data_IF_650208908816
#
_entry.id   IF_650208908816
#
_cell.length_a   1.000
_cell.length_b   1.000
_cell.length_c   1.000
_cell.angle_alpha   90.00
_cell.angle_beta   90.00
_cell.angle_gamma   90.00
#
_symmetry.space_group_name_H-M   'P 1'
#
loop_
_entity.id
_entity.type
_entity.pdbx_description
1 polymer ?
#
# COMPACT_ATOMS: atom_id res chain seq x y z
N UNK A 1 -27.21 -10.55 25.45
CA UNK A 1 -26.15 -11.63 25.29
C UNK A 1 -25.77 -11.61 23.81
N UNK A 2 -24.58 -11.10 23.20
CA UNK A 2 -23.62 -11.10 22.35
C UNK A 2 -22.69 -12.17 22.29
N UNK A 3 -23.35 -13.30 21.73
CA UNK A 3 -22.88 -14.67 21.52
C UNK A 3 -21.95 -14.28 19.53
N UNK A 4 -20.84 -14.07 20.39
CA UNK A 4 -19.51 -14.57 19.18
C UNK A 4 -19.40 -15.91 19.15
N UNK A 5 -19.19 -16.20 17.54
CA UNK A 5 -19.18 -17.33 17.50
C UNK A 5 -18.09 -17.51 15.91
N UNK A 6 -17.44 -17.84 16.03
CA UNK A 6 -16.20 -18.51 14.73
C UNK A 6 -16.36 -19.76 14.14
N UNK A 7 -16.87 -19.88 13.35
CA UNK A 7 -16.95 -21.23 12.09
C UNK A 7 -17.66 -22.70 13.36
N UNK A 8 -18.80 -22.04 14.02
CA UNK A 8 -19.22 -22.98 14.92
C UNK A 8 -19.03 -23.11 15.88
N UNK A 9 -17.51 -22.32 16.56
CA UNK A 9 -17.06 -22.47 18.15
C UNK A 9 -17.22 -21.07 18.69
N UNK A 10 -17.81 -21.58 19.55
CA UNK A 10 -17.92 -20.42 20.83
C UNK A 10 -16.61 -19.37 20.53
N UNK A 11 -16.75 -17.89 20.15
CA UNK A 11 -15.35 -16.92 20.47
C UNK A 11 -15.75 -15.46 21.03
N UNK A 12 -14.35 -15.15 21.25
CA UNK A 12 -14.82 -13.55 21.41
C UNK A 12 -14.05 -12.21 20.40
N UNK A 13 -15.08 -11.92 20.25
CA UNK A 13 -14.33 -11.05 19.38
C UNK A 13 -13.81 -9.86 19.55
N UNK A 14 -12.96 -9.07 19.10
CA UNK A 14 -12.41 -7.96 19.63
C UNK A 14 -12.04 -7.35 18.29
N UNK A 15 -11.99 -5.81 18.03
CA UNK A 15 -12.04 -5.27 17.54
C UNK A 15 -11.09 -4.22 17.85
N UNK A 16 -9.86 -4.46 16.69
CA UNK A 16 -9.10 -3.16 17.17
C UNK A 16 -9.15 -1.93 16.27
N UNK A 17 -9.27 -0.92 16.71
CA UNK A 17 -8.69 -0.28 15.87
C UNK A 17 -7.82 1.07 15.86
N UNK A 18 -7.57 1.31 14.79
CA UNK A 18 -6.15 2.49 14.46
C UNK A 18 -6.42 3.91 15.39
N UNK A 19 -5.66 4.49 15.37
CA UNK A 19 -5.37 5.59 16.16
C UNK A 19 -4.76 7.04 15.26
N UNK A 20 -5.77 7.96 15.15
CA UNK A 20 -5.77 8.79 14.40
C UNK A 20 -3.99 9.22 13.79
N UNK A 21 -4.14 9.87 12.57
CA UNK A 21 -2.48 10.32 12.18
C UNK A 21 -1.42 8.31 12.66
N UNK A 22 -1.35 7.86 12.88
CA UNK A 22 -0.57 6.62 12.90
C UNK A 22 -0.78 5.78 11.54
N UNK A 23 0.40 5.02 11.25
CA UNK A 23 0.42 4.19 9.94
C UNK A 23 -0.59 2.84 10.52
N UNK A 24 -1.37 2.62 9.19
CA UNK A 24 -1.91 1.35 9.10
C UNK A 24 -0.98 0.09 9.20
N UNK A 25 -0.39 -0.08 8.20
CA UNK A 25 0.25 -0.87 7.99
C UNK A 25 1.67 -1.29 9.36
N UNK A 26 1.72 -0.10 9.88
CA UNK A 26 2.35 -0.18 11.23
C UNK A 26 1.98 -1.36 12.01
N UNK A 27 0.73 -0.35 12.38
CA UNK A 27 0.04 -0.96 13.24
C UNK A 27 -0.67 -2.37 13.68
N UNK A 28 -0.96 -2.68 12.38
CA UNK A 28 -1.15 -4.35 11.72
C UNK A 28 -0.29 -4.85 12.09
N UNK A 29 1.26 -4.45 11.56
CA UNK A 29 2.26 -5.08 11.92
C UNK A 29 2.97 -5.57 13.19
N UNK A 30 2.72 -4.54 14.04
CA UNK A 30 2.59 -4.41 15.92
C UNK A 30 1.50 -5.58 16.03
N UNK A 31 0.65 -5.27 15.86
CA UNK A 31 -0.71 -6.09 16.36
C UNK A 31 -0.73 -7.07 16.37
N UNK A 32 -0.21 -7.91 14.96
CA UNK A 32 -0.15 -9.31 14.35
C UNK A 32 1.38 -10.35 15.40
N UNK A 33 2.46 -9.05 15.58
CA UNK A 33 3.59 -9.93 16.23
C UNK A 33 3.39 -9.56 17.87
N UNK A 34 2.68 -8.82 18.46
CA UNK A 34 2.17 -8.91 19.75
C UNK A 34 0.75 -10.49 20.10
N UNK A 35 0.04 -10.46 19.20
CA UNK A 35 -0.81 -11.32 19.44
C UNK A 35 0.16 -13.28 18.95
N UNK A 36 1.39 -13.34 17.92
CA UNK A 36 2.12 -14.32 18.02
C UNK A 36 3.07 -14.43 19.09
N UNK A 37 3.30 -13.12 19.61
CA UNK A 37 4.20 -12.92 21.10
C UNK A 37 3.19 -13.89 22.61
N UNK A 38 2.23 -13.28 22.51
CA UNK A 38 1.09 -13.90 23.68
C UNK A 38 0.19 -15.17 23.17
N UNK A 39 0.64 -15.88 21.62
CA UNK A 39 -0.08 -17.15 21.65
C UNK A 39 0.64 -17.72 22.19
N UNK A 40 1.69 -18.13 22.92
CA UNK A 40 2.62 -19.26 23.68
C UNK A 40 1.98 -18.85 25.43
N UNK A 41 0.87 -17.54 25.78
CA UNK A 41 0.80 -17.79 27.14
C UNK A 41 -0.77 -18.31 27.30
N UNK A 42 -1.55 -18.52 25.81
CA UNK A 42 -2.87 -19.16 26.05
C UNK A 42 -2.64 -20.51 26.52
N UNK A 43 -4.12 -20.29 27.13
CA UNK A 43 -4.34 -21.81 28.09
C UNK A 43 -4.52 -22.99 26.95
N UNK A 44 -4.79 -24.31 26.72
CA UNK A 44 -4.73 -25.45 26.10
C UNK A 44 -6.60 -25.29 25.13
N UNK A 45 -5.75 -25.43 23.87
CA UNK A 45 -7.20 -25.47 22.91
C UNK A 45 -8.34 -23.77 22.35
N UNK A 46 -7.08 -22.66 23.29
CA UNK A 46 -7.48 -21.40 22.65
C UNK A 46 -6.30 -21.37 21.61
N UNK A 47 -7.32 -20.63 20.32
CA UNK A 47 -6.59 -20.46 19.15
C UNK A 47 -7.02 -19.33 18.84
N UNK A 48 -6.59 -17.99 18.29
CA UNK A 48 -7.11 -16.68 17.46
C UNK A 48 -6.90 -17.05 16.20
N UNK A 49 -8.08 -16.24 15.19
CA UNK A 49 -8.05 -15.99 14.25
C UNK A 49 -8.73 -14.93 13.69
N UNK A 50 -7.71 -13.87 12.46
CA UNK A 50 -8.19 -12.57 11.88
C UNK A 50 -8.93 -12.85 11.27
N UNK A 51 -10.30 -12.69 11.36
CA UNK A 51 -11.64 -12.41 10.67
C UNK A 51 -11.34 -11.64 9.57
N UNK A 52 -10.67 -10.62 9.95
CA UNK A 52 -10.62 -9.03 8.66
C UNK A 52 -9.95 -8.40 8.94
N UNK A 53 -8.74 -8.18 7.91
CA UNK A 53 -7.27 -7.53 8.23
C UNK A 53 -7.36 -6.45 6.96
N UNK A 54 -7.42 -5.49 7.11
CA UNK A 54 -7.40 -4.73 5.82
C UNK A 54 -6.03 -4.06 5.37
N UNK A 55 -4.88 -4.89 6.10
CA UNK A 55 -3.90 -4.41 5.43
C UNK A 55 -3.89 -5.64 4.14
N UNK A 56 -4.64 -6.53 3.94
CA UNK A 56 -4.11 -7.40 2.60
C UNK A 56 -4.69 -6.29 1.77
N UNK A 57 -5.97 -5.67 1.94
CA UNK A 57 -6.32 -4.89 0.66
C UNK A 57 -5.47 -3.39 0.54
N UNK A 58 -4.59 -3.20 1.35
CA UNK A 58 -3.86 -2.16 1.54
C UNK A 58 -2.25 -2.79 0.68
N UNK A 59 -2.01 -3.82 0.85
CA UNK A 59 -0.66 -5.03 0.16
C UNK A 59 -1.50 -4.51 -1.35
N UNK A 60 -2.40 -5.34 -1.54
CA UNK A 60 -2.87 -5.88 -2.55
C UNK A 60 -2.92 -4.30 -3.84
N UNK A 61 -3.62 -3.22 -3.31
CA UNK A 61 -3.57 -2.03 -3.55
C UNK A 61 -2.17 -1.36 -4.18
N UNK A 62 -1.06 -1.30 -3.75
CA UNK A 62 -0.11 -1.38 -3.49
C UNK A 62 0.45 -2.24 -4.86
N UNK A 63 0.78 -3.28 -4.47
CA UNK A 63 0.83 -3.95 -5.95
C UNK A 63 0.92 -4.11 -7.25
N UNK A 64 -1.17 -3.65 -7.15
CA UNK A 64 -1.65 -3.39 -8.05
C UNK A 64 -0.90 -1.73 -8.82
N UNK A 65 -0.62 -0.86 -7.98
CA UNK A 65 -0.24 0.53 -8.21
C UNK A 65 1.21 0.24 -8.67
N UNK A 66 1.95 -0.17 -8.33
CA UNK A 66 3.41 -0.87 -8.71
C UNK A 66 3.49 -1.66 -9.95
N UNK A 67 2.64 -2.62 -10.09
CA UNK A 67 2.37 -2.70 -11.74
C UNK A 67 2.17 -1.74 -12.66
N UNK A 68 1.18 -0.76 -12.51
CA UNK A 68 0.39 -0.02 -13.36
C UNK A 68 1.12 0.75 -13.33
N UNK A 69 2.30 1.61 -12.56
CA UNK A 69 3.43 2.28 -12.57
C UNK A 69 4.45 2.00 -13.40
N UNK A 70 4.74 0.52 -13.38
CA UNK A 70 5.89 -0.24 -14.47
C UNK A 70 5.35 -0.17 -15.90
N UNK A 71 3.87 -0.56 -16.12
CA UNK A 71 3.43 -0.67 -17.49
C UNK A 71 3.48 0.59 -18.07
N UNK A 72 3.02 1.46 -17.53
CA UNK A 72 2.67 3.28 -17.54
C UNK A 72 4.31 3.55 -18.00
N UNK A 73 4.79 3.41 -17.47
CA UNK A 73 6.36 3.62 -18.01
C UNK A 73 6.84 3.47 -19.24
N UNK A 74 6.80 2.07 -19.25
CA UNK A 74 7.37 0.98 -20.49
C UNK A 74 6.53 1.71 -21.53
N UNK A 75 5.64 1.75 -21.81
CA UNK A 75 4.51 2.42 -22.52
C UNK A 75 4.87 3.49 -22.68
N UNK A 76 5.51 4.59 -22.09
CA UNK A 76 5.87 5.84 -22.26
C UNK A 76 6.60 5.70 -22.97
N UNK A 77 8.06 4.74 -22.63
CA UNK A 77 9.22 5.04 -23.06
C UNK A 77 9.20 4.67 -24.30
N UNK A 78 8.06 3.52 -24.78
CA UNK A 78 8.16 3.07 -26.01
C UNK A 78 7.76 4.48 -26.87
N UNK A 79 6.38 5.25 -26.44
CA UNK A 79 6.17 5.74 -27.56
C UNK A 79 6.86 7.00 -27.53
N UNK A 80 7.65 7.71 -26.52
CA UNK A 80 8.94 8.65 -26.71
C UNK A 80 10.19 8.28 -27.81
N UNK A 81 10.35 6.99 -27.51
CA UNK A 81 11.75 6.84 -28.16
C UNK A 81 10.97 6.73 -29.50
N UNK A 82 9.66 5.88 -30.34
CA UNK A 82 9.01 6.31 -31.43
C UNK A 82 9.21 7.40 -31.77
N UNK A 83 8.38 8.73 -31.73
CA UNK A 83 8.53 9.83 -31.67
C UNK A 83 9.99 10.35 -31.87
N UNK A 84 10.62 10.43 -31.12
CA UNK A 84 12.05 11.34 -30.97
C UNK A 84 13.58 10.43 -31.83
N UNK A 85 13.02 8.82 -31.76
CA UNK A 85 13.74 8.53 -32.55
C UNK A 85 15.61 8.15 -31.89
N UNK A 86 15.94 9.21 -31.19
CA UNK A 86 17.10 9.22 -30.54
C UNK A 86 17.29 9.07 -28.85
N UNK A 87 18.05 7.79 -28.36
CA UNK A 87 18.10 7.21 -27.00
C UNK A 87 18.60 8.56 -26.32
N UNK A 88 19.36 9.92 -26.55
CA UNK A 88 19.87 10.55 -25.66
C UNK A 88 18.65 11.71 -25.34
N UNK A 89 17.31 11.71 -26.65
CA UNK A 89 16.43 12.76 -25.98
C UNK A 89 15.34 11.79 -25.62
N UNK A 90 15.07 10.71 -25.28
CA UNK A 90 14.89 9.57 -24.72
C UNK A 90 14.51 9.69 -23.17
N UNK A 91 15.89 9.88 -22.67
CA UNK A 91 16.37 9.35 -21.73
C UNK A 91 16.06 10.42 -20.74
N UNK A 92 15.94 11.62 -21.41
CA UNK A 92 15.23 12.78 -20.33
C UNK A 92 13.79 12.72 -19.60
N UNK A 93 13.14 12.21 -20.42
CA UNK A 93 11.18 11.75 -20.28
C UNK A 93 11.66 10.49 -18.77
N UNK A 94 12.59 9.73 -19.44
CA UNK A 94 12.86 8.21 -18.54
C UNK A 94 12.90 8.88 -17.16
N UNK A 95 13.85 9.91 -16.83
CA UNK A 95 14.73 10.15 -15.71
C UNK A 95 13.47 11.04 -15.47
N UNK A 96 12.86 11.78 -16.00
CA UNK A 96 12.08 12.91 -14.89
C UNK A 96 10.89 12.42 -14.40
N UNK A 97 10.12 10.88 -14.85
CA UNK A 97 9.22 10.46 -13.81
C UNK A 97 9.54 9.74 -12.73
N UNK A 98 10.61 9.00 -12.32
CA UNK A 98 11.13 8.68 -11.27
C UNK A 98 11.52 10.21 -10.29
N UNK A 99 11.74 10.98 -10.60
CA UNK A 99 12.79 12.16 -9.79
C UNK A 99 11.21 12.75 -9.60
N UNK A 100 10.21 12.96 -10.28
CA UNK A 100 8.59 13.49 -9.91
C UNK A 100 8.25 12.68 -8.79
N UNK A 101 8.00 11.26 -8.97
CA UNK A 101 7.31 10.44 -8.37
C UNK A 101 8.01 10.77 -6.83
N UNK A 102 10.11 10.63 -6.58
CA UNK A 102 10.74 11.27 -5.26
C UNK A 102 10.23 12.35 -4.29
N UNK A 103 10.26 13.52 -5.73
CA UNK A 103 9.78 14.51 -4.96
C UNK A 103 8.21 14.59 -4.45
N UNK A 104 7.22 13.59 -5.61
CA UNK A 104 5.71 13.51 -4.34
C UNK A 104 5.61 12.73 -3.50
N UNK A 105 6.44 11.90 -3.28
CA UNK A 105 6.64 11.61 -1.74
C UNK A 105 7.03 12.60 -0.36
N UNK A 106 8.33 12.84 -1.26
CA UNK A 106 8.87 14.19 -0.22
C UNK A 106 8.02 14.90 0.08
N UNK A 107 6.85 15.46 -1.19
CA UNK A 107 6.25 16.32 -0.43
C UNK A 107 5.06 15.99 0.42
N UNK A 108 4.37 15.01 0.26
CA UNK A 108 3.60 13.66 1.15
C UNK A 108 3.76 13.60 2.49
N UNK A 109 5.18 13.29 3.03
CA UNK A 109 5.57 13.02 4.23
C UNK A 109 5.59 14.32 4.36
N UNK A 110 6.24 15.08 4.04
CA UNK A 110 6.69 16.61 4.97
C UNK A 110 5.44 17.07 5.02
N UNK A 111 4.23 17.13 4.47
CA UNK A 111 2.90 17.61 4.83
C UNK A 111 2.33 16.30 5.87
N UNK A 112 2.86 15.12 6.03
CA UNK A 112 2.89 14.15 7.30
C UNK A 112 1.05 13.91 6.59
N UNK A 113 1.41 13.34 5.15
CA UNK A 113 -0.20 12.86 4.83
C UNK A 113 0.21 11.00 4.77
N UNK A 114 -0.49 10.40 4.60
CA UNK A 114 -0.17 9.29 5.01
C UNK A 114 -0.20 8.45 3.02
N UNK A 115 0.24 7.35 2.85
CA UNK A 115 0.18 7.00 1.63
C UNK A 115 -1.06 6.05 1.78
N UNK A 116 -2.31 6.02 1.09
CA UNK A 116 -3.61 5.59 1.05
C UNK A 116 -3.92 5.39 -0.56
N UNK A 117 -4.74 4.57 -0.63
CA UNK A 117 -5.55 4.59 -2.13
C UNK A 117 -5.73 5.73 -2.96
N UNK A 118 -6.04 7.04 -2.38
CA UNK A 118 -6.19 7.96 -2.91
C UNK A 118 -4.89 8.41 -3.10
N UNK A 119 -4.14 8.77 -2.23
CA UNK A 119 -2.53 9.07 -3.02
C UNK A 119 -2.08 8.52 -4.13
N UNK A 120 -2.21 6.63 -3.89
CA UNK A 120 -1.64 6.02 -4.83
C UNK A 120 -2.21 6.57 -6.45
N UNK A 121 -3.92 6.37 -6.51
CA UNK A 121 -4.44 7.05 -7.50
C UNK A 121 -3.52 8.29 -8.28
N UNK A 122 -3.80 9.06 -7.28
CA UNK A 122 -3.05 10.67 -7.76
C UNK A 122 -2.13 10.77 -8.22
N UNK A 123 -0.84 9.79 -7.89
CA UNK A 123 -0.06 9.98 -8.26
C UNK A 123 0.48 8.84 -9.80
N UNK A 124 -0.40 7.60 -9.74
CA UNK A 124 -0.83 7.25 -11.32
C UNK A 124 -1.34 8.24 -12.54
N UNK A 125 -1.97 8.98 -12.12
CA UNK A 125 -2.27 10.78 -12.88
C UNK A 125 -1.37 11.11 -12.99
N UNK A 126 -0.39 11.29 -12.18
CA UNK A 126 0.27 12.60 -12.71
C UNK A 126 1.58 11.81 -13.72
N UNK A 127 1.68 11.25 -13.47
CA UNK A 127 2.52 10.00 -14.38
C UNK A 127 2.24 10.41 -15.96
N UNK A 128 1.13 10.41 -15.86
CA UNK A 128 0.73 10.79 -17.33
C UNK A 128 0.82 12.12 -18.04
N UNK A 129 0.36 13.18 -16.74
CA UNK A 129 1.01 14.87 -17.15
C UNK A 129 2.22 14.91 -17.01
N UNK A 130 3.67 14.19 -16.14
CA UNK A 130 4.45 14.45 -16.09
C UNK A 130 5.32 14.32 -17.43
N UNK A 131 5.12 13.45 -18.31
CA UNK A 131 5.47 13.06 -19.27
C UNK A 131 5.05 13.83 -20.64
N UNK A 132 4.42 15.18 -20.55
CA UNK A 132 3.42 15.91 -21.39
C UNK A 132 4.78 17.12 -21.37
#
# INVERSE_FOLDING_TARGET
DIYSNLDGHPSAAIVLKQNYGSNASEVIKEVKASLKEMEGSFPPGMDYKISYDVSQFLDASIEQVVHTLRDAFILVALVVFIFLGDWRSTLIPILAVPVSLIGAFFVIQFFGLSINLVTLFALVLAIGIVVD
#
